data_IF_170229762040
#
_entry.id   IF_170229762040
#
_cell.length_a   1.000
_cell.length_b   1.000
_cell.length_c   1.000
_cell.angle_alpha   90.00
_cell.angle_beta   90.00
_cell.angle_gamma   90.00
#
_symmetry.space_group_name_H-M   'P 1'
#
loop_
_entity.id
_entity.type
_entity.pdbx_description
1 polymer ?
#
# COMPACT_ATOMS: atom_id res chain seq x y z
N UNK A 1 -1.43 -11.66 -6.19
CA UNK A 1 -2.55 -10.79 -5.73
C UNK A 1 -2.93 -11.21 -6.96
N UNK A 2 -4.69 -11.72 -6.40
CA UNK A 2 -5.29 -11.80 -7.75
C UNK A 2 -5.98 -10.19 -8.35
N UNK A 3 -6.95 -11.08 -9.55
CA UNK A 3 -7.72 -10.17 -10.84
C UNK A 3 -8.43 -9.29 -9.92
N UNK A 4 -9.25 -9.81 -8.84
CA UNK A 4 -10.39 -9.71 -7.93
C UNK A 4 -9.99 -8.56 -7.04
N UNK A 5 -8.84 -8.84 -6.42
CA UNK A 5 -8.38 -8.23 -5.34
C UNK A 5 -7.53 -6.76 -6.12
N UNK A 6 -7.29 -6.99 -7.20
CA UNK A 6 -6.55 -5.77 -7.75
C UNK A 6 -7.76 -4.83 -8.05
N UNK A 7 -9.17 -5.06 -8.89
CA UNK A 7 -9.63 -4.72 -8.84
C UNK A 7 -10.07 -3.63 -7.36
N UNK A 8 -10.44 -4.37 -6.66
CA UNK A 8 -11.51 -3.93 -5.86
C UNK A 8 -10.35 -2.85 -5.06
N UNK A 9 -8.89 -2.88 -4.63
CA UNK A 9 -8.25 -1.86 -5.04
C UNK A 9 -8.23 -0.53 -5.79
N UNK A 10 -7.89 -0.89 -6.48
CA UNK A 10 -8.21 0.20 -7.40
C UNK A 10 -9.24 0.87 -7.44
N UNK A 11 -10.52 0.21 -7.05
CA UNK A 11 -11.65 0.89 -7.18
C UNK A 11 -11.52 1.72 -5.30
N UNK A 12 -10.91 1.57 -4.80
CA UNK A 12 -11.20 2.07 -3.29
C UNK A 12 -9.88 3.29 -3.35
N UNK A 13 -9.43 3.14 -4.12
CA UNK A 13 -7.52 3.94 -4.46
C UNK A 13 -8.26 5.37 -4.98
N UNK A 14 -9.31 4.87 -6.13
CA UNK A 14 -9.85 5.46 -7.15
C UNK A 14 -11.13 6.78 -6.21
N UNK A 15 -11.77 5.97 -5.03
CA UNK A 15 -12.47 6.53 -4.31
C UNK A 15 -12.28 7.72 -3.57
N UNK A 16 -10.92 7.08 -3.10
CA UNK A 16 -10.34 8.24 -1.96
C UNK A 16 -9.76 9.02 -2.19
N UNK A 17 -8.71 8.82 -3.43
CA UNK A 17 -7.05 9.58 -3.58
C UNK A 17 -8.04 10.23 -5.05
N UNK A 18 -8.83 9.82 -5.93
CA UNK A 18 -9.36 10.34 -6.95
C UNK A 18 -8.32 10.94 -7.94
N UNK A 19 -8.30 11.72 -8.91
CA UNK A 19 -7.42 11.87 -10.20
C UNK A 19 -6.61 12.93 -10.06
N UNK A 20 -5.61 12.28 -9.41
CA UNK A 20 -4.05 13.06 -8.75
C UNK A 20 -3.00 12.88 -9.76
N UNK A 21 -2.68 14.23 -10.33
CA UNK A 21 -1.33 13.61 -11.31
C UNK A 21 -0.50 13.59 -10.22
N UNK A 22 0.75 13.07 -10.92
CA UNK A 22 2.10 12.44 -10.40
C UNK A 22 2.59 13.49 -9.62
N UNK A 23 3.16 14.14 -8.68
CA UNK A 23 4.04 15.24 -8.37
C UNK A 23 5.41 15.09 -8.67
N UNK A 24 6.02 14.04 -9.16
CA UNK A 24 7.01 14.88 -9.64
C UNK A 24 6.85 15.14 -11.05
N UNK A 25 6.17 14.06 -11.83
CA UNK A 25 6.07 14.50 -13.27
C UNK A 25 4.85 15.28 -13.93
N UNK A 26 3.77 15.13 -13.42
CA UNK A 26 2.55 15.21 -13.44
C UNK A 26 1.85 14.38 -14.26
N UNK A 27 2.11 13.25 -14.79
CA UNK A 27 1.49 12.39 -15.50
C UNK A 27 0.19 11.77 -14.50
N UNK A 28 -0.75 11.25 -15.53
CA UNK A 28 -2.06 11.15 -14.45
C UNK A 28 -2.01 9.49 -14.86
N UNK A 29 -1.10 8.78 -15.16
CA UNK A 29 -1.64 7.07 -15.27
C UNK A 29 -0.73 6.52 -14.67
N UNK A 30 -1.22 5.78 -13.91
CA UNK A 30 -0.17 4.78 -12.50
C UNK A 30 -1.18 3.74 -12.61
N UNK A 31 -0.36 2.38 -12.53
CA UNK A 31 0.01 1.30 -12.54
C UNK A 31 -0.22 0.79 -11.12
N UNK A 32 -0.76 0.00 -10.82
CA UNK A 32 -0.82 -0.70 -9.87
C UNK A 32 0.31 -2.16 -9.54
N UNK A 33 1.06 -2.05 -8.68
CA UNK A 33 2.17 -2.77 -8.39
C UNK A 33 1.65 -4.39 -8.13
N UNK A 34 1.95 -5.08 -8.71
CA UNK A 34 1.42 -7.09 -8.16
C UNK A 34 2.04 -7.11 -6.47
N UNK A 35 1.17 -7.04 -5.44
CA UNK A 35 2.01 -7.48 -4.94
C UNK A 35 1.91 -6.69 -3.47
N UNK A 36 2.05 -6.70 -1.87
CA UNK A 36 1.86 -6.09 -1.24
C UNK A 36 3.62 -5.64 -0.36
N UNK A 37 3.62 -3.80 -0.68
CA UNK A 37 4.87 -3.96 0.74
C UNK A 37 4.84 -4.10 1.81
N UNK A 38 5.74 -4.85 2.12
CA UNK A 38 5.80 -4.81 3.58
C UNK A 38 6.59 -3.86 4.48
N UNK A 39 6.32 -3.01 5.16
CA UNK A 39 7.65 -1.75 5.97
C UNK A 39 7.02 -2.11 7.12
N UNK A 40 8.69 -2.49 7.66
CA UNK A 40 8.79 -3.33 8.81
C UNK A 40 9.07 -2.22 9.57
N UNK A 41 8.33 -2.29 11.17
CA UNK A 41 8.52 -0.88 12.22
C UNK A 41 9.18 -1.16 13.30
N UNK A 42 10.63 -0.25 13.15
CA UNK A 42 11.45 -0.88 14.19
C UNK A 42 11.25 0.34 15.54
N UNK A 43 11.94 -0.38 16.79
CA UNK A 43 11.34 1.03 17.57
C UNK A 43 12.96 1.53 17.69
N UNK A 44 13.82 1.18 17.87
CA UNK A 44 14.98 1.83 17.51
C UNK A 44 15.78 2.00 16.10
N UNK A 45 16.38 2.91 15.71
CA UNK A 45 16.55 3.05 14.26
C UNK A 45 18.27 2.48 13.84
N UNK A 46 18.74 2.34 15.29
CA UNK A 46 20.08 1.92 14.82
C UNK A 46 20.63 0.06 14.46
N UNK A 47 19.01 -0.73 14.94
CA UNK A 47 19.52 -2.28 14.91
C UNK A 47 17.91 -2.92 14.54
N UNK A 48 17.76 -3.36 13.49
CA UNK A 48 17.08 -3.94 12.43
C UNK A 48 16.43 -5.53 12.91
N UNK A 49 15.27 -5.18 13.67
CA UNK A 49 14.07 -6.27 13.97
C UNK A 49 13.57 -6.57 13.09
N UNK A 50 13.88 -7.93 12.94
CA UNK A 50 12.70 -8.87 12.07
C UNK A 50 11.65 -9.69 12.46
N UNK A 51 10.19 -9.26 11.99
CA UNK A 51 9.64 -10.10 12.80
C UNK A 51 8.16 -9.20 14.04
N UNK A 52 8.55 -7.81 13.90
CA UNK A 52 7.81 -6.94 14.79
C UNK A 52 6.84 -6.60 13.83
N UNK A 53 6.38 -4.91 14.20
CA UNK A 53 5.52 -4.46 13.76
C UNK A 53 5.53 -4.38 11.98
N UNK A 54 4.37 -4.65 11.32
CA UNK A 54 4.63 -3.84 10.11
C UNK A 54 3.35 -3.09 9.62
N UNK A 55 3.61 -2.53 8.44
CA UNK A 55 2.72 -1.47 7.81
C UNK A 55 2.43 -2.12 6.26
N UNK A 56 1.67 -3.41 5.86
CA UNK A 56 1.27 -3.38 4.52
C UNK A 56 0.74 -2.57 3.98
N UNK A 57 0.82 -2.51 2.39
CA UNK A 57 0.43 -1.43 1.90
C UNK A 57 0.81 -1.90 0.77
N UNK A 58 -0.48 -1.02 -0.46
CA UNK A 58 -0.08 -1.47 -1.75
C UNK A 58 0.53 -0.45 -2.55
N UNK A 59 0.55 -0.51 -3.68
CA UNK A 59 1.38 0.81 -4.12
C UNK A 59 1.35 0.60 -5.99
N UNK A 60 1.25 2.23 -6.28
CA UNK A 60 0.95 2.51 -7.60
C UNK A 60 2.35 2.91 -8.04
N UNK A 61 2.85 2.89 -9.32
CA UNK A 61 3.50 3.58 -9.80
C UNK A 61 3.26 4.29 -10.89
N UNK A 62 3.93 5.27 -11.09
CA UNK A 62 3.60 6.19 -12.37
C UNK A 62 3.94 5.93 -13.72
N UNK A 63 3.43 5.67 -14.74
CA UNK A 63 3.82 4.85 -15.85
C UNK A 63 4.62 5.86 -16.48
N UNK A 64 5.06 7.18 -16.47
CA UNK A 64 5.85 8.25 -17.15
C UNK A 64 7.28 7.56 -16.18
N UNK A 65 7.48 8.12 -14.94
CA UNK A 65 8.73 8.72 -14.13
C UNK A 65 9.03 7.53 -13.18
N UNK A 66 8.11 6.34 -13.32
CA UNK A 66 8.26 5.51 -11.89
C UNK A 66 8.29 5.85 -10.75
N UNK A 67 7.18 7.12 -10.53
CA UNK A 67 7.31 7.39 -8.83
C UNK A 67 6.60 6.75 -8.34
N UNK A 68 7.03 6.11 -6.93
CA UNK A 68 6.48 5.20 -6.11
C UNK A 68 5.32 5.50 -5.05
N UNK A 69 4.34 5.19 -4.85
CA UNK A 69 3.76 5.97 -3.87
C UNK A 69 2.80 4.81 -3.61
N UNK A 70 3.07 4.56 -1.77
CA UNK A 70 2.83 3.42 -1.36
C UNK A 70 1.06 3.88 -0.04
N UNK A 71 0.56 2.86 -0.36
CA UNK A 71 -0.91 3.29 0.69
C UNK A 71 -0.86 2.23 1.52
N UNK A 72 -1.23 2.36 2.84
CA UNK A 72 -1.20 1.24 3.90
C UNK A 72 -2.89 1.04 3.70
N UNK A 73 -2.34 -0.51 3.83
CA UNK A 73 -3.88 -1.06 3.62
C UNK A 73 -4.69 -0.69 4.65
N UNK A 74 -4.65 -0.81 5.84
CA UNK A 74 -5.13 -0.49 6.75
C UNK A 74 -6.04 0.78 6.52
N UNK A 75 -5.41 1.60 5.98
CA UNK A 75 -6.69 2.95 6.05
C UNK A 75 -7.20 2.68 4.75
N UNK A 76 -6.87 1.99 4.06
CA UNK A 76 -8.30 1.51 3.35
C UNK A 76 -8.86 1.11 3.60
N UNK A 77 -9.09 0.53 4.77
CA UNK A 77 -9.96 -0.77 5.22
C UNK A 77 -10.10 -2.32 4.46
N UNK A 78 -8.82 -2.34 3.78
CA UNK A 78 -8.47 -3.89 3.86
C UNK A 78 -7.64 -4.61 4.05
N UNK A 79 -7.29 -4.48 5.72
CA UNK A 79 -6.71 -5.50 6.26
C UNK A 79 -7.25 -6.64 7.01
N UNK A 80 -8.74 -6.17 7.15
CA UNK A 80 -9.47 -7.33 7.95
C UNK A 80 -9.58 -8.77 6.41
N UNK A 81 -9.45 -8.30 5.71
CA UNK A 81 -9.52 -9.28 4.49
C UNK A 81 -8.53 -10.14 4.31
N UNK A 82 -7.45 -9.91 4.68
CA UNK A 82 -6.26 -11.06 5.26
C UNK A 82 -6.83 -11.64 6.39
N UNK A 83 -6.00 -13.12 5.80
CA UNK A 83 -6.44 -14.54 6.91
C UNK A 83 -6.01 -14.47 8.26
N UNK A 84 -4.67 -13.60 7.96
CA UNK A 84 -4.19 -13.32 9.36
C UNK A 84 -4.54 -11.98 10.36
N UNK A 85 -5.57 -12.15 10.27
CA UNK A 85 -6.11 -10.72 10.54
C UNK A 85 -5.26 -10.60 12.45
N UNK A 86 -4.91 -11.85 12.80
CA UNK A 86 -3.82 -11.07 14.24
C UNK A 86 -2.80 -10.19 14.05
N UNK A 87 -2.16 -9.46 12.97
CA UNK A 87 -1.77 -8.77 12.94
C UNK A 87 -2.29 -7.41 12.75
N UNK A 88 -3.52 -7.37 12.30
CA UNK A 88 -4.25 -6.12 12.36
C UNK A 88 -4.42 -5.31 13.18
N UNK A 89 -4.65 -6.35 14.04
CA UNK A 89 -4.98 -5.64 15.85
C UNK A 89 -3.71 -5.07 16.45
N UNK A 90 -2.82 -5.21 15.75
CA UNK A 90 -1.85 -4.24 16.57
C UNK A 90 -1.85 -3.29 15.87
N UNK A 91 -2.05 -2.87 14.84
CA UNK A 91 -2.13 -1.28 14.29
C UNK A 91 -2.53 -0.33 15.10
N UNK A 92 -3.09 -0.54 15.70
CA UNK A 92 -3.67 1.23 16.46
C UNK A 92 -3.04 1.34 17.11
#
# INVERSE_FOLDING_TARGET
MDNNKQQEIIKILNEKIGDVPCPMCGNKHFMLAEGYFCNILQDHFRNITIGGKNVPAVAIICQNCGFISQHALGMLGLLQQTEEGDDAKNDK
#
